data_IF_271946860434
#
_entry.id   IF_271946860434
#
_cell.length_a   1.000
_cell.length_b   1.000
_cell.length_c   1.000
_cell.angle_alpha   90.00
_cell.angle_beta   90.00
_cell.angle_gamma   90.00
#
_symmetry.space_group_name_H-M   'P 1'
#
loop_
_entity.id
_entity.type
_entity.pdbx_description
1 polymer ?
#
# COMPACT_ATOMS: atom_id res chain seq x y z
N UNK A 1 15.42 7.20 -17.70
CA UNK A 1 14.83 7.31 -16.94
C UNK A 1 13.53 7.89 -17.05
N UNK A 2 13.39 8.39 -18.47
CA UNK A 2 12.03 9.13 -18.89
C UNK A 2 11.02 8.20 -19.67
N UNK A 3 10.91 6.69 -19.97
CA UNK A 3 10.52 6.13 -20.84
C UNK A 3 9.29 4.87 -20.54
N UNK A 4 9.35 5.11 -18.82
CA UNK A 4 8.94 4.02 -18.13
C UNK A 4 7.56 4.84 -17.71
N UNK A 5 7.81 5.65 -17.27
CA UNK A 5 6.92 7.30 -16.23
C UNK A 5 6.07 7.11 -17.50
N UNK A 6 6.76 7.73 -18.71
CA UNK A 6 5.83 7.88 -19.97
C UNK A 6 4.55 6.84 -20.25
N UNK A 7 5.29 5.65 -20.17
CA UNK A 7 4.22 4.37 -20.24
C UNK A 7 3.09 4.24 -19.40
N UNK A 8 3.77 4.45 -18.04
CA UNK A 8 2.44 4.81 -16.62
C UNK A 8 1.47 5.65 -17.01
N UNK A 9 1.94 6.78 -17.31
CA UNK A 9 1.07 8.11 -17.41
C UNK A 9 0.00 8.01 -18.86
N UNK A 10 -0.05 6.75 -19.67
CA UNK A 10 -0.84 6.71 -20.89
C UNK A 10 -1.84 5.46 -20.63
N UNK A 11 -1.54 4.94 -19.80
CA UNK A 11 -2.41 3.40 -19.04
C UNK A 11 -2.16 3.39 -17.92
N UNK A 12 -3.28 3.86 -17.17
CA UNK A 12 -3.06 3.67 -15.21
C UNK A 12 -3.79 2.50 -15.78
N UNK A 13 -4.37 1.53 -15.97
CA UNK A 13 -4.16 0.16 -15.74
C UNK A 13 -2.95 -0.69 -15.65
N UNK A 14 -1.92 -0.49 -15.98
CA UNK A 14 -1.01 -0.89 -15.66
C UNK A 14 -0.01 -0.72 -14.14
N UNK A 15 0.01 0.71 -14.25
CA UNK A 15 0.20 0.57 -12.85
C UNK A 15 -0.70 -0.15 -11.62
N UNK A 16 -1.76 -0.19 -11.73
CA UNK A 16 -2.56 -0.72 -11.11
C UNK A 16 -2.69 -2.21 -11.13
N UNK A 17 -2.10 -2.78 -12.12
CA UNK A 17 -2.11 -4.10 -12.45
C UNK A 17 -0.80 -4.66 -11.66
N UNK A 18 0.32 -3.99 -11.44
CA UNK A 18 1.68 -4.14 -10.63
C UNK A 18 1.07 -3.91 -9.08
N UNK A 19 0.53 -2.99 -8.88
CA UNK A 19 0.10 -2.67 -7.47
C UNK A 19 -0.80 -3.93 -7.21
N UNK A 20 -1.80 -4.33 -7.88
CA UNK A 20 -2.87 -5.77 -7.64
C UNK A 20 -1.70 -6.65 -7.21
N UNK A 21 -0.37 -7.38 -7.94
CA UNK A 21 0.12 -8.50 -8.39
C UNK A 21 1.04 -7.90 -6.52
N UNK A 22 1.76 -7.02 -6.69
CA UNK A 22 2.41 -6.86 -4.99
C UNK A 22 1.41 -7.46 -4.31
N UNK A 23 0.14 -6.50 -4.49
CA UNK A 23 -0.72 -7.07 -2.93
C UNK A 23 -0.68 -8.52 -3.33
N UNK A 24 -1.02 -9.03 -3.47
CA UNK A 24 -1.95 -10.70 -4.27
C UNK A 24 0.12 -11.14 -3.43
N UNK A 25 0.98 -11.04 -3.50
CA UNK A 25 2.34 -11.51 -3.18
C UNK A 25 2.35 -11.18 -1.66
N UNK A 26 2.25 -10.17 -1.36
CA UNK A 26 2.16 -10.14 0.24
C UNK A 26 1.49 -10.46 1.12
N UNK A 27 0.04 -10.46 0.74
CA UNK A 27 -0.94 -11.29 0.99
C UNK A 27 -0.20 -12.95 1.09
N UNK A 28 -0.34 -13.71 0.24
CA UNK A 28 -0.02 -15.32 -0.07
C UNK A 28 1.65 -15.42 0.79
N UNK A 29 2.40 -14.41 1.03
CA UNK A 29 4.11 -14.78 2.11
C UNK A 29 3.58 -13.86 3.37
N UNK A 30 2.12 -13.33 3.47
CA UNK A 30 1.64 -13.12 5.09
C UNK A 30 0.84 -14.47 5.01
N UNK A 31 0.00 -14.93 4.44
CA UNK A 31 -0.54 -16.74 5.17
C UNK A 31 0.52 -17.30 5.35
N UNK A 32 1.09 -17.70 4.11
CA UNK A 32 2.15 -18.66 3.93
C UNK A 32 3.25 -18.96 5.00
N UNK A 33 3.99 -17.86 5.28
CA UNK A 33 5.08 -17.56 6.32
C UNK A 33 4.92 -16.94 7.71
N UNK A 34 3.71 -16.55 7.87
CA UNK A 34 3.39 -15.81 8.80
C UNK A 34 2.23 -16.45 9.41
N UNK A 35 1.34 -17.33 9.16
CA UNK A 35 0.25 -17.53 9.49
C UNK A 35 -1.03 -16.90 10.38
N UNK A 36 -1.15 -15.95 9.42
CA UNK A 36 -2.10 -15.03 10.07
C UNK A 36 -3.38 -15.14 8.93
N UNK A 37 -4.62 -15.27 9.57
CA UNK A 37 -5.96 -15.60 8.93
C UNK A 37 -5.90 -14.64 7.54
N UNK A 38 -6.38 -15.34 6.99
CA UNK A 38 -6.60 -14.59 5.63
C UNK A 38 -7.80 -13.51 5.87
N UNK A 39 -8.46 -13.75 6.63
CA UNK A 39 -9.37 -12.43 6.69
C UNK A 39 -8.92 -11.22 7.24
N UNK A 40 -7.83 -11.31 8.01
CA UNK A 40 -7.34 -9.74 8.76
C UNK A 40 -6.08 -9.52 7.77
N UNK A 41 -5.71 -10.68 7.24
CA UNK A 41 -4.16 -9.74 6.06
C UNK A 41 -5.48 -9.07 5.19
N UNK A 42 -6.48 -9.31 4.58
CA UNK A 42 -7.39 -8.44 3.79
C UNK A 42 -8.05 -7.41 4.16
N UNK A 43 -8.43 -7.36 5.22
CA UNK A 43 -9.05 -6.17 6.03
C UNK A 43 -8.20 -5.01 6.19
N UNK A 44 -6.59 -5.60 6.67
CA UNK A 44 -6.27 -4.98 6.76
C UNK A 44 -5.55 -3.96 5.50
N UNK A 45 -5.28 -4.82 4.64
CA UNK A 45 -5.04 -4.40 3.09
C UNK A 45 -6.16 -3.58 2.35
N UNK A 46 -7.26 -4.07 2.56
CA UNK A 46 -8.49 -2.95 2.31
C UNK A 46 -8.23 -1.64 2.71
N UNK A 47 -8.02 -1.28 4.64
CA UNK A 47 -8.03 -0.57 5.16
C UNK A 47 -6.68 0.34 4.53
N UNK A 48 -5.85 -0.04 4.57
CA UNK A 48 -4.33 0.79 3.98
C UNK A 48 -4.84 1.49 2.78
N UNK A 49 -5.54 0.54 1.50
CA UNK A 49 -5.95 1.34 0.03
C UNK A 49 -7.01 2.31 0.70
N UNK A 50 -7.77 2.14 1.26
CA UNK A 50 -9.31 3.17 2.36
C UNK A 50 -7.99 4.17 2.98
N UNK A 51 -7.34 4.51 3.91
CA UNK A 51 -6.86 5.66 3.95
C UNK A 51 -6.01 6.48 3.63
N UNK A 52 -5.27 5.30 2.54
CA UNK A 52 -4.53 6.05 1.38
C UNK A 52 -5.81 6.84 0.47
N UNK A 53 -6.80 6.50 -0.23
CA UNK A 53 -7.41 7.03 -0.66
C UNK A 53 -8.32 8.58 0.16
N UNK A 54 -8.83 8.32 1.47
CA UNK A 54 -9.43 9.39 2.23
C UNK A 54 -8.07 10.12 2.58
N UNK A 55 -7.07 9.86 2.57
CA UNK A 55 -5.58 11.00 2.70
C UNK A 55 -5.53 11.48 1.32
N UNK A 56 -5.92 10.98 0.42
CA UNK A 56 -5.38 11.80 -0.78
C UNK A 56 -5.23 13.49 -1.25
N UNK A 57 -5.65 13.83 -0.48
CA UNK A 57 -5.65 15.39 -0.41
C UNK A 57 -4.92 16.48 0.65
N UNK A 58 -4.31 15.02 1.36
CA UNK A 58 -3.67 15.87 3.06
C UNK A 58 -3.08 15.62 2.55
N UNK A 59 -1.56 16.54 3.20
CA UNK A 59 -0.14 16.30 2.89
C UNK A 59 0.88 14.84 2.96
N UNK A 60 2.04 14.73 1.88
CA UNK A 60 2.65 13.62 2.78
C UNK A 60 2.93 13.25 4.06
N UNK A 61 3.82 14.09 4.54
CA UNK A 61 4.04 14.18 5.97
C UNK A 61 2.95 13.43 6.99
N UNK A 62 1.80 13.52 6.79
CA UNK A 62 0.66 12.83 7.29
C UNK A 62 0.19 11.01 7.17
N UNK A 63 0.95 10.98 5.99
CA UNK A 63 1.35 9.65 5.56
C UNK A 63 2.26 9.24 6.05
N UNK A 64 3.31 9.88 6.38
CA UNK A 64 4.82 9.63 7.11
C UNK A 64 4.39 8.98 8.84
N UNK A 65 3.13 9.64 8.92
CA UNK A 65 3.12 9.54 10.67
C UNK A 65 2.62 8.17 10.53
N UNK A 66 1.84 7.93 9.75
CA UNK A 66 0.53 7.25 9.69
C UNK A 66 1.40 5.60 9.40
N UNK A 67 2.38 5.80 8.97
CA UNK A 67 3.12 4.59 8.58
C UNK A 67 4.24 4.29 9.97
N UNK A 68 4.16 5.54 10.70
CA UNK A 68 5.22 5.51 11.63
C UNK A 68 4.05 4.74 13.24
N UNK A 69 3.19 5.10 12.82
CA UNK A 69 2.21 4.31 14.09
C UNK A 69 1.46 3.22 13.51
N UNK A 70 1.76 3.00 12.27
CA UNK A 70 1.88 1.26 12.34
C UNK A 70 2.42 0.78 12.89
N UNK A 71 3.80 0.91 12.48
CA UNK A 71 4.86 -0.04 12.58
C UNK A 71 5.06 0.22 14.30
N UNK A 72 4.60 0.84 14.83
CA UNK A 72 4.97 1.21 16.47
C UNK A 72 3.74 0.08 16.88
N UNK A 73 2.33 -0.29 16.40
CA UNK A 73 1.47 -0.64 16.78
C UNK A 73 2.20 -2.31 16.58
N UNK A 74 2.57 -2.61 14.89
CA UNK A 74 3.26 -4.11 14.69
C UNK A 74 4.29 -4.37 15.86
N UNK A 75 4.69 -3.27 16.56
CA UNK A 75 5.27 -3.87 18.01
C UNK A 75 4.96 -4.04 19.32
N UNK A 76 4.17 -3.32 19.72
CA UNK A 76 2.72 -3.38 20.75
C UNK A 76 2.26 -5.01 20.46
N UNK A 77 1.87 -5.38 19.13
CA UNK A 77 0.72 -6.60 18.99
C UNK A 77 1.77 -7.75 18.59
N UNK A 78 2.79 -7.60 18.85
CA UNK A 78 4.18 -8.62 18.67
C UNK A 78 4.14 -9.12 17.07
N UNK A 79 3.46 -8.40 16.07
CA UNK A 79 3.25 -9.01 14.78
C UNK A 79 3.89 -7.24 13.91
N UNK A 80 5.20 -7.47 14.41
CA UNK A 80 6.21 -6.25 13.36
C UNK A 80 6.14 -6.53 11.72
N UNK A 81 6.51 -7.67 11.82
CA UNK A 81 6.98 -8.29 10.38
C UNK A 81 5.67 -8.06 9.45
N UNK A 82 4.05 -8.26 10.37
CA UNK A 82 3.42 -7.79 8.84
C UNK A 82 3.04 -7.00 9.11
N UNK A 83 2.81 -6.20 10.00
CA UNK A 83 2.58 -4.52 9.93
C UNK A 83 3.64 -3.84 8.99
N UNK A 84 4.80 -4.50 8.79
CA UNK A 84 5.68 -3.69 7.91
C UNK A 84 5.35 -4.19 6.31
N UNK A 85 4.86 -5.42 6.35
CA UNK A 85 4.57 -5.85 4.50
C UNK A 85 3.28 -5.17 4.44
N UNK A 86 2.27 -4.69 5.51
CA UNK A 86 0.95 -3.76 5.03
C UNK A 86 1.60 -2.55 4.53
N UNK A 87 2.67 -2.07 5.55
CA UNK A 87 2.93 -0.38 5.39
C UNK A 87 3.78 -0.45 3.75
N UNK A 88 3.76 -1.35 3.31
CA UNK A 88 4.56 -1.34 2.05
C UNK A 88 3.39 -1.69 1.05
N UNK A 89 2.11 -2.03 1.31
CA UNK A 89 1.22 -1.76 0.40
C UNK A 89 0.25 -0.46 0.54
N UNK A 90 0.69 0.36 2.02
CA UNK A 90 0.22 1.76 1.94
C UNK A 90 0.88 2.56 1.12
N UNK A 91 2.42 2.12 1.32
CA UNK A 91 3.17 3.24 0.39
C UNK A 91 3.17 2.96 -1.08
N UNK A 92 2.97 1.92 -1.34
CA UNK A 92 2.09 1.80 -2.80
C UNK A 92 0.87 2.33 -2.98
N UNK A 93 0.08 2.09 -2.52
CA UNK A 93 -1.38 2.53 -2.68
C UNK A 93 -1.18 4.00 -2.85
N UNK A 94 -0.68 4.68 -1.67
CA UNK A 94 -0.12 6.20 -1.80
C UNK A 94 0.63 6.53 -3.40
N UNK A 95 1.55 6.41 -3.74
CA UNK A 95 2.27 6.29 -4.72
C UNK A 95 1.03 5.77 -6.37
N UNK A 96 0.55 4.85 -6.01
CA UNK A 96 -0.37 4.51 -6.84
C UNK A 96 -1.31 5.67 -7.08
N UNK A 97 -2.18 6.43 -5.96
CA UNK A 97 -3.26 7.07 -5.98
C UNK A 97 -2.77 8.72 -6.26
N UNK A 98 -1.17 8.79 -6.00
CA UNK A 98 -0.37 10.52 -6.56
C UNK A 98 -0.13 10.11 -8.22
N UNK A 99 -0.02 8.95 -8.10
CA UNK A 99 0.78 8.95 -9.52
C UNK A 99 -0.90 8.98 -11.36
N UNK A 100 -2.21 8.22 -10.36
CA UNK A 100 -3.49 8.50 -11.08
C UNK A 100 -4.36 10.06 -11.22
N UNK A 101 -3.96 10.85 -9.86
CA UNK A 101 -4.52 11.85 -9.29
C UNK A 101 -3.90 13.19 -10.22
N UNK A 102 -2.37 12.94 -10.75
CA UNK A 102 -1.39 13.38 -11.46
C UNK A 102 -1.60 13.38 -12.96
N UNK A 103 -2.32 12.44 -13.51
CA UNK A 103 -2.61 11.90 -14.73
C UNK A 103 -4.15 12.98 -15.44
N UNK A 104 -5.07 13.42 -14.07
CA UNK A 104 -6.12 14.26 -13.87
C UNK A 104 -5.66 15.77 -13.67
N UNK A 105 -4.79 16.45 -13.35
CA UNK A 105 -4.13 17.50 -13.72
C UNK A 105 -3.90 18.07 -14.58
#
# INVERSE_FOLDING_TARGET
MTKAIKVFKNKPIIPLGIFLAVTVVLIVVSFAVLNIPIVAICSIAILEVLLSALLNRIPLWVHGLLVIAQIAAGFIFGRAVFMVLMAIVYVLAVAFLYLWTSEEA
#
